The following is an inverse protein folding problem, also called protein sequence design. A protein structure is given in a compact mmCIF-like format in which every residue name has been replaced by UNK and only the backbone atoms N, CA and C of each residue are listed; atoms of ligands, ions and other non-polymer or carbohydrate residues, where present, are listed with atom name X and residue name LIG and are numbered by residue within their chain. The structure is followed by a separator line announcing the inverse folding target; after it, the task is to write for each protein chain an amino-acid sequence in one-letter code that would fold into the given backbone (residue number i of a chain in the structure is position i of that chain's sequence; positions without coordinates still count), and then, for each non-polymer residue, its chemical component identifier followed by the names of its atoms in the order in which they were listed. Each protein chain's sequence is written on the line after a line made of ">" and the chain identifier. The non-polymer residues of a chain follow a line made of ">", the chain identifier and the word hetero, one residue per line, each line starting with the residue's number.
data_IF_025696131140
#
_entry.id   IF_025696131140
#
_cell.length_a   1.000
_cell.length_b   1.000
_cell.length_c   1.000
_cell.angle_alpha   90.00
_cell.angle_beta   90.00
_cell.angle_gamma   90.00
#
_symmetry.space_group_name_H-M   'P 1'
#
loop_
_entity.id
_entity.type
_entity.pdbx_description
1 polymer ?
#
# COMPACT_ATOMS: atom_id res chain seq x y z
N UNK A 1 31.68 49.96 51.01
CA UNK A 1 32.43 49.33 50.06
C UNK A 1 32.01 47.89 49.79
N UNK A 2 32.30 47.16 50.74
CA UNK A 2 31.73 45.83 51.04
C UNK A 2 30.29 44.93 50.58
N UNK A 3 29.63 45.75 51.00
CA UNK A 3 27.74 45.80 50.95
C UNK A 3 27.20 45.66 49.44
N UNK A 4 28.15 47.19 48.80
CA UNK A 4 27.35 47.11 47.50
C UNK A 4 27.95 46.14 46.48
N UNK A 5 28.98 45.36 46.90
CA UNK A 5 30.02 44.45 45.80
C UNK A 5 29.08 43.47 45.95
N UNK A 6 28.75 42.72 47.05
CA UNK A 6 27.30 42.15 47.18
C UNK A 6 26.13 41.86 46.47
N UNK A 7 25.69 42.93 46.70
CA UNK A 7 24.19 43.60 45.55
C UNK A 7 24.61 43.10 44.24
N UNK A 8 25.50 43.92 43.72
CA UNK A 8 25.70 43.75 42.30
C UNK A 8 26.07 42.60 41.52
N UNK A 9 26.77 41.89 42.38
CA UNK A 9 27.03 40.55 42.09
C UNK A 9 25.57 39.73 42.45
N UNK A 10 24.84 39.47 43.17
CA UNK A 10 23.37 38.86 43.23
C UNK A 10 22.73 39.03 42.12
N UNK A 11 22.50 40.68 41.64
CA UNK A 11 21.92 41.22 40.54
C UNK A 11 22.35 40.55 39.20
N UNK A 12 23.84 40.58 38.89
CA UNK A 12 24.21 39.76 37.76
C UNK A 12 24.01 38.36 37.65
N UNK A 13 24.19 37.85 38.38
CA UNK A 13 23.61 36.51 38.82
C UNK A 13 22.35 35.98 38.39
N UNK A 14 21.42 36.82 38.73
CA UNK A 14 20.03 36.40 38.63
C UNK A 14 19.82 36.75 37.32
N UNK A 15 20.12 38.19 36.54
CA UNK A 15 20.23 38.19 35.21
C UNK A 15 20.86 37.10 34.56
N UNK A 16 22.04 36.84 34.54
CA UNK A 16 22.49 35.64 34.07
C UNK A 16 21.28 34.34 34.02
N UNK A 17 20.78 34.30 34.83
CA UNK A 17 19.99 32.81 35.14
C UNK A 17 18.61 32.89 34.98
N UNK A 18 18.45 34.33 34.54
CA UNK A 18 17.05 34.82 33.33
C UNK A 18 17.70 34.13 31.96
N UNK A 19 18.46 34.64 31.67
CA UNK A 19 18.77 34.97 30.17
C UNK A 19 19.01 33.24 30.01
N UNK A 20 19.90 32.25 31.23
CA UNK A 20 19.83 31.02 30.65
C UNK A 20 18.75 29.96 30.95
N UNK A 21 17.64 30.73 31.73
CA UNK A 21 16.52 30.45 31.78
C UNK A 21 15.64 30.38 30.42
N UNK A 22 15.69 31.79 29.98
CA UNK A 22 15.12 32.06 28.46
C UNK A 22 15.59 31.61 27.23
N UNK A 23 17.15 31.03 26.92
CA UNK A 23 18.08 30.19 26.07
C UNK A 23 17.11 29.01 26.21
N UNK A 24 17.14 28.68 27.50
CA UNK A 24 17.02 27.07 27.84
C UNK A 24 15.44 26.97 27.21
N UNK A 25 14.57 27.73 27.66
CA UNK A 25 13.06 28.22 27.30
C UNK A 25 13.05 28.06 25.87
N UNK A 26 13.52 28.73 25.13
CA UNK A 26 13.79 29.14 23.48
C UNK A 26 14.08 27.97 22.99
N UNK A 27 15.20 26.71 23.52
CA UNK A 27 15.45 25.51 23.25
C UNK A 27 14.25 24.66 22.86
N UNK A 28 13.80 24.65 24.34
CA UNK A 28 12.72 23.64 24.38
C UNK A 28 11.51 24.10 23.40
N UNK A 29 11.18 25.46 23.45
CA UNK A 29 10.25 25.18 22.37
C UNK A 29 10.37 24.97 20.82
N UNK A 30 11.50 25.62 20.48
CA UNK A 30 12.33 25.32 19.29
C UNK A 30 12.52 23.37 18.99
N UNK A 31 12.92 22.77 20.13
CA UNK A 31 12.95 21.44 20.06
C UNK A 31 11.40 20.82 20.06
N UNK A 32 10.62 21.19 20.89
CA UNK A 32 9.28 20.57 20.79
C UNK A 32 8.46 21.51 18.96
N UNK A 33 8.93 22.15 18.29
CA UNK A 33 8.09 22.71 17.13
C UNK A 33 9.05 21.73 16.29
N UNK A 34 10.45 21.14 16.35
CA UNK A 34 11.02 20.15 15.26
C UNK A 34 10.49 18.80 15.52
N UNK A 35 9.73 18.66 16.88
CA UNK A 35 9.14 16.88 17.18
C UNK A 35 8.18 17.13 16.45
N UNK A 36 6.90 17.84 16.62
CA UNK A 36 5.95 18.74 15.90
C UNK A 36 5.93 18.42 14.51
N UNK A 37 6.89 19.13 14.20
CA UNK A 37 7.42 19.08 12.16
C UNK A 37 7.74 17.24 12.25
N UNK A 38 7.98 16.51 12.46
CA UNK A 38 9.03 15.44 12.81
C UNK A 38 7.50 14.59 12.51
N UNK A 39 6.48 14.45 13.52
CA UNK A 39 4.93 13.84 13.76
C UNK A 39 4.20 14.26 12.55
N UNK A 40 4.39 15.06 11.81
CA UNK A 40 3.46 15.25 10.17
C UNK A 40 4.25 14.82 9.38
N UNK A 41 5.09 14.01 9.03
CA UNK A 41 5.85 13.32 8.18
C UNK A 41 5.84 11.63 8.01
N UNK A 42 4.30 11.35 8.82
CA UNK A 42 4.00 9.99 8.76
C UNK A 42 2.84 9.82 7.10
N UNK A 43 3.53 10.07 6.36
CA UNK A 43 2.80 9.68 5.25
C UNK A 43 2.67 8.38 5.48
N UNK A 44 1.20 8.06 5.57
CA UNK A 44 0.81 6.79 5.23
C UNK A 44 0.73 6.05 3.85
N UNK A 45 1.44 5.12 3.55
CA UNK A 45 1.18 4.71 2.31
C UNK A 45 0.39 3.94 2.54
N UNK A 46 -1.20 3.73 1.99
CA UNK A 46 -1.66 2.76 2.13
C UNK A 46 -1.32 2.09 1.40
N UNK A 47 -0.61 0.60 1.75
CA UNK A 47 -0.59 -0.78 0.84
C UNK A 47 -2.05 -1.25 0.19
N UNK A 48 -1.84 -1.43 -1.13
CA UNK A 48 -3.01 -2.25 -1.70
C UNK A 48 -2.89 -3.74 -2.03
N UNK A 49 -4.10 -4.39 -1.36
CA UNK A 49 -3.80 -6.05 -1.02
C UNK A 49 -4.88 -6.69 -2.20
N UNK A 50 -4.23 -7.52 -2.65
CA UNK A 50 -4.36 -8.87 -3.18
C UNK A 50 -4.54 -9.97 -2.74
N UNK A 51 -5.52 -10.70 -2.41
CA UNK A 51 -5.78 -11.96 -1.89
C UNK A 51 -6.63 -12.86 -2.37
N UNK A 52 -5.98 -14.02 -2.28
CA UNK A 52 -6.18 -15.35 -3.63
C UNK A 52 -6.29 -16.44 -2.15
N UNK A 53 -7.34 -17.10 -1.94
CA UNK A 53 -7.66 -17.79 -0.80
C UNK A 53 -7.32 -19.20 -1.40
N UNK A 54 -7.42 -19.92 -2.49
CA UNK A 54 -7.27 -21.29 -3.06
C UNK A 54 -6.34 -21.42 -3.05
N UNK A 55 -5.82 -22.70 -2.48
CA UNK A 55 -4.78 -23.01 -3.03
C UNK A 55 -3.97 -23.88 -3.76
N UNK A 56 -4.67 -25.19 -4.00
CA UNK A 56 -4.81 -25.94 -5.26
C UNK A 56 -6.44 -26.25 -5.39
N UNK A 57 -6.39 -25.96 -7.06
CA UNK A 57 -7.86 -26.28 -7.46
C UNK A 57 -7.36 -27.57 -8.69
N UNK A 58 -7.82 -28.97 -8.73
CA UNK A 58 -7.67 -30.12 -9.50
C UNK A 58 -8.93 -30.28 -10.59
N UNK A 59 -8.81 -30.18 -11.67
CA UNK A 59 -10.30 -30.47 -12.63
C UNK A 59 -9.74 -30.99 -13.41
N UNK A 60 -10.45 -31.37 -14.44
CA UNK A 60 -10.50 -33.16 -15.80
C UNK A 60 -10.41 -32.06 -16.87
N UNK A 61 -9.82 -32.13 -18.07
CA UNK A 61 -9.55 -31.45 -19.47
C UNK A 61 -10.89 -31.56 -19.88
N UNK A 62 -11.24 -30.69 -20.93
CA UNK A 62 -12.80 -30.24 -20.94
C UNK A 62 -13.54 -29.56 -19.92
N UNK A 63 -13.16 -29.68 -18.73
CA UNK A 63 -14.24 -28.90 -17.82
C UNK A 63 -13.79 -27.77 -17.82
N UNK A 64 -14.76 -26.54 -16.81
CA UNK A 64 -14.20 -24.98 -16.44
C UNK A 64 -13.77 -25.37 -15.20
N UNK A 65 -13.05 -23.99 -15.03
CA UNK A 65 -12.69 -23.55 -13.43
C UNK A 65 -12.38 -22.12 -13.46
N UNK A 66 -12.67 -22.24 -12.08
CA UNK A 66 -13.18 -20.57 -11.64
C UNK A 66 -12.19 -20.30 -10.42
N UNK A 67 -11.65 -19.76 -10.41
CA UNK A 67 -9.87 -19.02 -10.33
C UNK A 67 -10.44 -17.72 -9.56
N UNK A 68 -10.52 -17.65 -7.96
CA UNK A 68 -11.28 -16.05 -7.53
C UNK A 68 -9.69 -15.14 -6.79
N UNK A 69 -10.30 -13.90 -7.05
CA UNK A 69 -9.75 -12.96 -6.69
C UNK A 69 -10.15 -12.01 -5.92
N UNK A 70 -9.59 -11.34 -4.37
CA UNK A 70 -10.27 -10.39 -3.67
C UNK A 70 -8.79 -9.02 -3.84
N UNK A 71 -9.48 -8.13 -4.02
CA UNK A 71 -8.46 -6.72 -4.17
C UNK A 71 -9.12 -5.66 -3.03
N UNK A 72 -8.20 -4.88 -2.88
CA UNK A 72 -8.25 -3.36 -1.87
C UNK A 72 -8.06 -2.55 -2.73
N UNK A 73 -8.30 -1.25 -3.04
CA UNK A 73 -8.07 -0.52 -3.80
C UNK A 73 -8.88 0.78 -3.08
N UNK A 74 -8.53 2.15 -3.52
CA UNK A 74 -9.34 3.26 -3.02
C UNK A 74 -9.32 3.63 -4.30
N UNK A 75 -8.62 3.88 -5.47
CA UNK A 75 -8.45 4.19 -6.79
C UNK A 75 -10.10 4.03 -7.44
N UNK A 76 -10.29 5.08 -8.39
CA UNK A 76 -11.46 5.11 -9.12
C UNK A 76 -11.50 4.51 -10.29
N UNK A 77 -10.13 4.45 -11.22
CA UNK A 77 -9.25 3.91 -12.30
C UNK A 77 -8.34 3.30 -12.01
N UNK A 78 -8.38 1.68 -12.85
CA UNK A 78 -7.25 0.79 -12.42
C UNK A 78 -7.74 -0.40 -12.99
N UNK A 79 -6.70 -1.93 -13.08
CA UNK A 79 -6.44 -2.25 -14.29
C UNK A 79 -6.67 -3.93 -12.82
N UNK A 80 -7.15 -5.03 -13.86
CA UNK A 80 -7.00 -6.10 -12.72
C UNK A 80 -6.28 -7.02 -13.78
N UNK A 81 -5.28 -7.89 -13.52
CA UNK A 81 -4.76 -8.61 -14.95
C UNK A 81 -4.59 -9.16 -14.02
N UNK A 82 -4.51 -11.07 -15.09
CA UNK A 82 -4.63 -12.24 -14.74
C UNK A 82 -3.27 -12.74 -15.10
N UNK A 83 -2.68 -13.14 -14.63
CA UNK A 83 -0.91 -14.23 -15.10
C UNK A 83 -1.08 -15.64 -14.98
N UNK A 84 -0.40 -16.28 -15.52
CA UNK A 84 0.04 -17.28 -15.70
C UNK A 84 1.24 -18.06 -15.15
N UNK A 85 2.04 -18.58 -14.32
CA UNK A 85 3.15 -19.05 -14.42
C UNK A 85 3.51 -20.17 -14.55
N UNK A 86 4.52 -20.26 -15.69
CA UNK A 86 4.43 -21.80 -16.18
C UNK A 86 5.63 -22.67 -15.27
N UNK A 87 5.94 -23.82 -15.52
CA UNK A 87 6.62 -24.54 -14.23
C UNK A 87 8.12 -23.80 -14.26
N UNK A 88 8.71 -23.05 -15.88
CA UNK A 88 9.89 -22.69 -15.76
C UNK A 88 9.80 -21.36 -15.36
N UNK A 89 8.94 -20.72 -14.71
CA UNK A 89 8.66 -19.35 -14.07
C UNK A 89 8.40 -18.21 -14.60
N UNK A 90 8.45 -18.68 -16.13
CA UNK A 90 7.96 -17.61 -16.82
C UNK A 90 6.57 -16.80 -16.76
N UNK A 91 6.79 -15.75 -16.59
CA UNK A 91 4.81 -15.15 -16.46
C UNK A 91 4.75 -15.02 -17.87
N UNK A 92 2.96 -15.23 -17.77
CA UNK A 92 2.68 -15.43 -19.33
C UNK A 92 1.11 -14.26 -18.90
N UNK A 93 0.96 -13.73 -19.26
CA UNK A 93 -0.43 -12.33 -19.50
C UNK A 93 -1.12 -13.41 -19.73
N UNK A 94 -2.78 -13.43 -19.50
CA UNK A 94 -4.20 -13.69 -19.94
C UNK A 94 -4.63 -13.06 -20.27
N UNK A 95 -5.53 -11.79 -19.75
CA UNK A 95 -6.34 -10.95 -19.46
C UNK A 95 -6.76 -9.98 -18.22
N UNK A 96 -7.26 -9.21 -19.06
CA UNK A 96 -7.00 -7.50 -17.71
C UNK A 96 -8.67 -7.21 -17.97
N UNK A 97 -8.77 -6.63 -17.12
CA UNK A 97 -10.09 -6.14 -16.96
C UNK A 97 -9.89 -4.13 -16.02
N UNK A 98 -10.65 -3.55 -16.71
CA UNK A 98 -10.92 -2.05 -16.53
C UNK A 98 -11.94 -1.99 -15.75
N UNK A 99 -11.79 -0.93 -14.62
CA UNK A 99 -12.88 -1.07 -13.44
C UNK A 99 -14.18 -0.42 -13.95
N UNK A 100 -13.90 0.67 -15.23
CA UNK A 100 -15.17 0.92 -15.79
C UNK A 100 -15.83 -0.28 -16.96
N UNK A 101 -15.31 -1.29 -17.38
CA UNK A 101 -15.56 -1.82 -18.42
C UNK A 101 -16.66 -3.26 -18.10
N UNK A 102 -17.11 -3.90 -18.76
CA UNK A 102 -17.93 -4.94 -18.33
C UNK A 102 -16.78 -5.74 -18.59
N UNK A 103 -17.33 -7.22 -18.46
CA UNK A 103 -16.51 -8.34 -18.31
C UNK A 103 -15.34 -8.50 -19.52
N UNK A 104 -14.27 -8.74 -19.33
CA UNK A 104 -13.74 -8.73 -20.54
C UNK A 104 -13.41 -10.58 -20.81
N UNK A 105 -13.11 -10.75 -22.17
CA UNK A 105 -13.40 -12.23 -22.82
C UNK A 105 -12.20 -12.07 -23.97
N UNK A 106 -11.28 -13.52 -23.59
CA UNK A 106 -10.21 -13.28 -24.73
C UNK A 106 -10.13 -15.14 -24.86
N UNK A 107 -10.78 -15.55 -25.81
CA UNK A 107 -11.02 -17.07 -26.20
C UNK A 107 -11.24 -18.12 -25.11
N UNK A 108 -10.86 -18.91 -24.43
CA UNK A 108 -11.31 -19.35 -23.47
C UNK A 108 -11.38 -18.84 -22.25
N UNK A 109 -11.02 -18.04 -21.98
CA UNK A 109 -10.61 -17.15 -20.84
C UNK A 109 -12.10 -15.98 -20.71
N UNK A 110 -12.58 -15.96 -19.15
CA UNK A 110 -13.26 -15.16 -19.08
C UNK A 110 -13.40 -14.55 -17.87
N UNK A 111 -13.79 -12.76 -17.69
CA UNK A 111 -14.22 -12.52 -16.26
C UNK A 111 -15.10 -12.15 -15.69
N UNK A 112 -15.22 -12.64 -14.50
CA UNK A 112 -16.48 -12.19 -13.78
C UNK A 112 -16.06 -11.26 -12.11
N UNK A 113 -16.18 -9.76 -13.22
CA UNK A 113 -15.82 -8.91 -12.08
C UNK A 113 -16.85 -8.30 -11.21
N UNK A 114 -16.87 -8.26 -10.17
CA UNK A 114 -17.36 -7.81 -9.18
C UNK A 114 -16.90 -6.84 -8.28
N UNK A 115 -17.38 -5.38 -8.79
CA UNK A 115 -16.39 -4.21 -8.11
C UNK A 115 -16.87 -3.44 -6.49
N UNK A 116 -18.30 -3.62 -6.53
CA UNK A 116 -18.82 -3.77 -5.12
C UNK A 116 -18.20 -4.69 -4.11
N UNK A 117 -18.16 -6.07 -4.74
CA UNK A 117 -17.42 -6.99 -3.82
C UNK A 117 -15.91 -6.97 -3.86
N UNK A 118 -15.17 -5.99 -4.61
CA UNK A 118 -14.16 -6.25 -4.73
C UNK A 118 -13.41 -7.88 -5.00
N UNK A 119 -14.04 -8.33 -5.94
CA UNK A 119 -13.62 -9.28 -6.46
C UNK A 119 -13.95 -9.21 -7.51
N UNK A 120 -12.53 -10.73 -8.18
CA UNK A 120 -12.57 -10.88 -9.80
C UNK A 120 -12.25 -12.22 -9.83
N UNK A 121 -12.70 -12.82 -10.44
CA UNK A 121 -12.77 -14.36 -11.29
C UNK A 121 -12.15 -14.50 -12.12
N UNK A 122 -11.39 -15.53 -12.89
CA UNK A 122 -11.14 -15.49 -13.93
C UNK A 122 -11.54 -17.43 -13.84
N UNK A 123 -12.78 -17.11 -15.60
CA UNK A 123 -12.80 -18.51 -15.70
C UNK A 123 -12.01 -19.26 -16.54
N UNK A 124 -11.43 -20.30 -17.06
CA UNK A 124 -10.87 -21.08 -17.90
C UNK A 124 -11.76 -22.09 -18.39
N UNK A 125 -12.41 -21.88 -19.73
CA UNK A 125 -13.66 -23.05 -20.26
C UNK A 125 -12.60 -24.00 -20.77
N UNK A 126 -13.04 -25.01 -21.19
CA UNK A 126 -12.36 -26.19 -21.70
C UNK A 126 -11.12 -26.31 -21.58
N UNK A 127 -10.56 -26.85 -20.33
CA UNK A 127 -9.17 -26.81 -19.84
C UNK A 127 -8.59 -27.69 -20.21
N UNK A 128 -7.14 -27.71 -20.48
CA UNK A 128 -6.05 -28.21 -21.17
C UNK A 128 -5.25 -28.33 -20.48
N UNK A 129 -4.05 -29.63 -21.13
CA UNK A 129 -2.69 -30.14 -20.07
C UNK A 129 -1.46 -29.02 -19.72
N UNK A 130 -1.86 -28.07 -20.90
CA UNK A 130 -1.27 -26.87 -20.50
C UNK A 130 -1.59 -26.07 -19.67
N UNK A 131 -2.39 -26.02 -19.44
CA UNK A 131 -3.56 -25.13 -18.74
C UNK A 131 -2.92 -25.36 -16.78
N UNK A 132 -1.83 -26.67 -16.41
CA UNK A 132 -1.71 -26.75 -15.29
C UNK A 132 -0.18 -25.91 -14.75
N UNK A 133 -0.84 -24.84 -14.19
CA UNK A 133 0.46 -24.06 -13.74
C UNK A 133 0.05 -23.21 -12.48
N UNK A 134 0.85 -22.07 -11.96
CA UNK A 134 0.38 -21.73 -10.51
C UNK A 134 -0.32 -19.74 -11.85
N UNK A 135 -1.59 -19.53 -10.96
CA UNK A 135 -1.97 -18.08 -11.66
C UNK A 135 -2.23 -17.32 -10.72
N UNK A 136 -1.88 -15.95 -11.32
CA UNK A 136 -1.71 -14.74 -10.43
C UNK A 136 -2.54 -13.58 -10.43
N UNK A 137 -3.40 -13.00 -9.46
CA UNK A 137 -4.14 -11.64 -9.71
C UNK A 137 -3.49 -10.91 -9.30
N UNK A 138 -3.51 -9.38 -10.19
CA UNK A 138 -2.51 -8.34 -9.70
C UNK A 138 -3.24 -7.13 -9.91
N UNK A 139 -3.43 -6.03 -9.07
CA UNK A 139 -3.86 -4.84 -9.61
C UNK A 139 -2.84 -3.62 -9.68
N UNK A 140 -4.03 -2.86 -10.90
CA UNK A 140 -2.62 -1.98 -11.45
C UNK A 140 -3.18 -0.30 -11.32
N UNK A 141 -2.24 0.57 -11.22
CA UNK A 141 -2.88 1.74 -11.55
C UNK A 141 -3.39 1.83 -12.87
N UNK A 142 -4.51 2.59 -13.35
CA UNK A 142 -4.11 3.48 -14.34
C UNK A 142 -3.67 4.24 -14.99
N UNK A 143 -2.86 4.78 -13.88
CA UNK A 143 -1.83 5.59 -13.79
C UNK A 143 -0.07 5.29 -14.32
N UNK A 144 -0.10 4.15 -14.19
CA UNK A 144 1.35 3.68 -14.77
C UNK A 144 1.79 3.76 -15.89
#
# INVERSE_FOLDING_TARGET
>A
AARHSKTLNSQLQAELNTFVQGNLRLMRLSSLLWVLLAFTFSASCVAQKVTQNQPDISSQVGQSVTLNCWYETSWSDYYLVWYKQLPSGQMTYLIQQYSEYSNARDGRYSINFQKADKSISLIISSLQLEDSAKYFCALCDSQC
#
